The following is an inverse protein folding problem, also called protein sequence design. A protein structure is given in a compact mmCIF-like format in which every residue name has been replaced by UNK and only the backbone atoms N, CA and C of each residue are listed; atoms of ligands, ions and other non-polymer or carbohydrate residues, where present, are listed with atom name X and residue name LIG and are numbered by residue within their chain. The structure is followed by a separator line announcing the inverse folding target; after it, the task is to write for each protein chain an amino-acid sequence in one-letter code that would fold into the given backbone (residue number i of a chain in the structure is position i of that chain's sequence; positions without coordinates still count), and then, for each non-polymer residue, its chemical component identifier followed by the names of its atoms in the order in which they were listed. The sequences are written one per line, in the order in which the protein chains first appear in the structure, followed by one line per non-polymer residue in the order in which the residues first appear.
data_IF_503240093889
#
_entry.id   IF_503240093889
#
_cell.length_a   1.000
_cell.length_b   1.000
_cell.length_c   1.000
_cell.angle_alpha   90.00
_cell.angle_beta   90.00
_cell.angle_gamma   90.00
#
_symmetry.space_group_name_H-M   'P 1'
#
loop_
_entity.id
_entity.type
_entity.pdbx_description
1 polymer ?
#
# COMPACT_ATOMS: atom_id res chain seq x y z
N UNK A 1 23.11 -57.16 -17.54
CA UNK A 1 22.74 -55.87 -19.06
C UNK A 1 21.54 -55.54 -18.00
N UNK A 2 21.05 -54.44 -17.47
CA UNK A 2 20.36 -54.06 -16.18
C UNK A 2 18.60 -53.26 -17.35
N UNK A 3 18.33 -53.82 -17.03
CA UNK A 3 16.71 -54.01 -17.50
C UNK A 3 16.28 -52.33 -17.57
N UNK A 4 16.54 -51.30 -18.38
CA UNK A 4 15.80 -49.99 -18.40
C UNK A 4 14.11 -50.29 -18.60
N UNK A 5 13.71 -49.28 -17.25
CA UNK A 5 11.75 -49.20 -17.33
C UNK A 5 12.02 -47.82 -17.97
N UNK A 6 10.95 -48.00 -18.52
CA UNK A 6 10.48 -46.32 -18.79
C UNK A 6 9.54 -45.74 -17.58
N UNK A 7 10.06 -44.50 -17.41
CA UNK A 7 9.05 -43.77 -16.77
C UNK A 7 8.16 -43.48 -18.05
N UNK A 8 6.93 -43.67 -17.94
CA UNK A 8 6.07 -43.08 -18.44
C UNK A 8 5.74 -41.76 -17.46
N UNK A 9 5.85 -40.66 -17.73
CA UNK A 9 5.55 -39.32 -16.81
C UNK A 9 3.81 -39.43 -17.50
N UNK A 10 2.50 -39.28 -16.41
CA UNK A 10 1.77 -39.12 -16.87
C UNK A 10 1.21 -37.65 -17.00
N UNK A 11 1.30 -37.45 -18.86
CA UNK A 11 1.16 -36.10 -18.78
C UNK A 11 -0.36 -35.58 -18.17
N UNK A 12 -1.28 -36.53 -18.25
CA UNK A 12 -2.54 -35.74 -17.42
C UNK A 12 -2.55 -34.87 -15.58
N UNK A 13 -1.63 -35.53 -15.42
CA UNK A 13 -0.78 -35.15 -13.75
C UNK A 13 -0.36 -33.65 -13.88
N UNK A 14 0.23 -33.23 -15.19
CA UNK A 14 -0.16 -31.63 -15.04
C UNK A 14 -1.23 -30.64 -14.71
N UNK A 15 -1.19 -31.06 -13.21
CA UNK A 15 -2.52 -30.27 -12.85
C UNK A 15 -2.73 -28.83 -13.40
N UNK A 16 -3.68 -27.84 -13.49
CA UNK A 16 -3.83 -26.67 -13.95
C UNK A 16 -2.99 -25.65 -13.24
N UNK A 17 -1.95 -25.15 -13.94
CA UNK A 17 -1.37 -24.06 -13.96
C UNK A 17 -2.16 -22.99 -13.55
N UNK A 18 -2.62 -22.80 -12.11
CA UNK A 18 -3.26 -21.76 -11.88
C UNK A 18 -2.38 -20.63 -11.91
N UNK A 19 -2.80 -19.69 -12.71
CA UNK A 19 -2.31 -18.66 -13.11
C UNK A 19 -2.29 -17.47 -11.42
N UNK A 20 -1.82 -16.82 -11.32
CA UNK A 20 -1.63 -15.50 -9.82
C UNK A 20 -3.21 -14.58 -10.72
N UNK A 21 -3.86 -14.24 -9.80
CA UNK A 21 -4.84 -13.54 -10.00
C UNK A 21 -4.15 -12.07 -9.89
N UNK A 22 -5.09 -11.62 -10.94
CA UNK A 22 -4.36 -10.22 -11.72
C UNK A 22 -4.71 -9.06 -10.11
N UNK A 23 -5.74 -8.77 -9.57
CA UNK A 23 -5.54 -8.26 -8.22
C UNK A 23 -6.07 -9.02 -7.41
N UNK A 24 -5.91 -8.44 -5.86
CA UNK A 24 -6.58 -8.83 -4.89
C UNK A 24 -6.57 -7.26 -3.72
N UNK A 25 -8.11 -7.94 -3.97
CA UNK A 25 -8.56 -6.37 -3.07
C UNK A 25 -8.66 -6.62 -1.57
N UNK A 26 -8.40 -5.17 -0.76
CA UNK A 26 -8.13 -5.50 0.76
C UNK A 26 -8.99 -6.31 1.14
N UNK A 27 -8.79 -6.89 2.54
CA UNK A 27 -9.56 -7.75 3.78
C UNK A 27 -9.58 -6.64 4.38
N UNK A 28 -10.68 -5.68 4.82
CA UNK A 28 -10.74 -5.05 5.78
C UNK A 28 -10.69 -5.11 7.42
N UNK A 29 -11.28 -6.83 7.22
CA UNK A 29 -10.86 -7.68 8.90
C UNK A 29 -9.56 -7.26 9.31
N UNK A 30 -8.45 -7.76 8.06
CA UNK A 30 -6.97 -8.21 8.86
C UNK A 30 -6.34 -6.93 8.20
N UNK A 31 -6.46 -6.48 7.20
CA UNK A 31 -5.28 -5.34 6.47
C UNK A 31 -4.79 -4.54 7.45
N UNK A 32 -5.45 -3.65 8.39
CA UNK A 32 -4.78 -2.87 9.63
C UNK A 32 -4.49 -3.60 10.70
N UNK A 33 -4.76 -4.88 10.97
CA UNK A 33 -4.54 -5.75 11.85
C UNK A 33 -3.26 -6.33 11.87
N UNK A 34 -3.17 -6.88 10.43
CA UNK A 34 -1.74 -7.20 9.90
C UNK A 34 -0.95 -5.95 10.06
N UNK A 35 -1.09 -4.87 9.53
CA UNK A 35 -0.19 -3.78 9.48
C UNK A 35 0.27 -3.42 11.08
N UNK A 36 -0.75 -3.21 11.88
CA UNK A 36 -0.47 -2.75 13.44
C UNK A 36 0.44 -3.51 13.98
N UNK A 37 0.41 -5.27 13.62
CA UNK A 37 1.28 -6.23 14.03
C UNK A 37 2.41 -6.69 13.85
N UNK A 38 2.73 -5.64 12.54
CA UNK A 38 4.16 -5.69 11.46
C UNK A 38 4.82 -4.31 12.41
N UNK A 39 3.87 -3.52 12.54
CA UNK A 39 4.61 -2.37 13.24
C UNK A 39 4.87 -2.69 14.27
N UNK A 40 4.35 -3.34 15.38
CA UNK A 40 4.78 -3.65 16.49
C UNK A 40 5.97 -4.48 16.76
N UNK A 41 6.21 -5.21 15.79
CA UNK A 41 7.21 -6.06 15.62
C UNK A 41 8.66 -5.60 14.89
N UNK A 42 8.51 -4.21 14.37
CA UNK A 42 9.61 -2.92 13.71
C UNK A 42 9.86 -1.84 14.94
N UNK A 43 8.90 -2.00 15.86
CA UNK A 43 8.91 -1.00 16.86
C UNK A 43 10.18 -1.37 18.27
N UNK A 44 10.56 -0.35 18.70
CA UNK A 44 11.83 -0.49 19.64
C UNK A 44 11.64 0.56 20.58
N UNK A 45 12.74 0.71 21.21
CA UNK A 45 13.06 2.02 22.06
C UNK A 45 14.21 3.09 21.29
N UNK A 46 14.89 2.48 20.33
CA UNK A 46 15.92 3.15 19.27
C UNK A 46 15.83 3.64 18.23
N UNK A 47 16.45 4.46 17.17
CA UNK A 47 16.19 5.24 16.07
C UNK A 47 14.60 5.59 16.08
N UNK A 48 13.83 5.25 14.39
CA UNK A 48 12.35 5.03 14.68
C UNK A 48 11.44 3.97 15.18
N UNK A 49 12.17 3.42 16.40
CA UNK A 49 10.91 2.69 16.45
C UNK A 49 9.83 3.03 17.75
N UNK A 50 10.15 4.05 18.50
CA UNK A 50 8.73 4.87 18.97
C UNK A 50 7.66 5.64 17.62
N UNK A 51 7.87 5.63 16.40
CA UNK A 51 7.28 6.32 15.51
C UNK A 51 7.02 5.05 14.98
N UNK A 52 7.63 4.05 14.83
CA UNK A 52 6.88 2.62 14.39
C UNK A 52 5.42 2.09 15.47
N UNK A 53 5.89 2.39 16.45
CA UNK A 53 4.69 2.51 17.78
C UNK A 53 3.34 3.13 17.46
N UNK A 54 3.75 4.24 17.72
CA UNK A 54 2.74 5.42 17.35
C UNK A 54 1.89 5.14 15.87
N UNK A 55 2.77 4.65 14.57
CA UNK A 55 1.98 4.09 13.38
C UNK A 55 0.88 2.92 13.52
N UNK A 56 1.64 1.85 14.59
CA UNK A 56 0.90 0.86 15.44
C UNK A 56 -0.86 1.15 15.51
N UNK A 57 -0.55 2.04 16.11
CA UNK A 57 -1.83 2.72 17.32
C UNK A 57 -2.30 2.85 16.52
N UNK A 58 -2.19 4.13 14.93
CA UNK A 58 -3.21 4.16 14.04
C UNK A 58 -3.87 3.38 13.39
N UNK A 59 -2.66 2.17 12.93
CA UNK A 59 -3.47 0.99 12.44
C UNK A 59 -4.81 -0.14 13.09
N UNK A 60 -4.17 0.20 14.75
CA UNK A 60 -5.49 -0.59 15.50
C UNK A 60 -6.45 0.79 15.78
N UNK A 61 -5.99 1.83 16.00
CA UNK A 61 -7.86 2.31 15.78
C UNK A 61 -8.31 2.10 14.10
N UNK A 62 -7.96 2.44 13.32
CA UNK A 62 -8.25 2.10 11.93
C UNK A 62 -8.92 0.82 11.90
N UNK A 63 -7.84 -0.18 12.04
CA UNK A 63 -8.67 -1.95 12.84
C UNK A 63 -10.11 -1.68 13.58
N UNK A 64 -10.43 -0.93 14.37
CA UNK A 64 -11.34 -1.41 15.59
C UNK A 64 -12.24 -0.36 14.48
N UNK A 65 -12.30 0.63 13.77
CA UNK A 65 -13.27 1.30 13.54
C UNK A 65 -14.15 0.54 12.28
N UNK A 66 -13.09 -0.51 11.50
CA UNK A 66 -13.66 -1.23 10.21
C UNK A 66 -15.14 -1.72 10.50
N UNK A 67 -15.05 -2.53 11.91
CA UNK A 67 -16.02 -3.23 12.08
C UNK A 67 -17.67 -2.02 12.45
N UNK A 68 -17.43 -1.30 13.10
CA UNK A 68 -18.29 -0.37 13.48
C UNK A 68 -18.88 0.94 13.11
N UNK A 69 -17.78 0.89 11.58
CA UNK A 69 -18.64 2.34 10.24
C UNK A 69 -19.89 0.77 9.75
N UNK A 70 -20.88 2.33 9.29
CA UNK A 70 -22.14 1.61 8.72
C UNK A 70 -20.92 0.75 7.33
N UNK A 71 -22.26 -0.11 5.96
CA UNK A 71 -21.99 -0.13 5.21
C UNK A 71 -21.15 0.90 4.45
N UNK A 72 -20.45 0.85 3.66
CA UNK A 72 -20.18 1.75 2.13
C UNK A 72 -21.19 1.73 1.45
N UNK A 73 -22.04 2.63 0.75
CA UNK A 73 -22.82 1.91 -0.38
C UNK A 73 -22.23 1.51 -1.73
N UNK A 74 -22.72 0.70 -1.89
CA UNK A 74 -21.74 0.20 -3.13
C UNK A 74 -21.72 0.92 -4.51
N UNK A 75 -20.60 0.98 -4.75
CA UNK A 75 -20.18 2.06 -6.30
C UNK A 75 -21.54 1.34 -7.12
N UNK A 76 -22.49 2.65 -7.48
CA UNK A 76 -23.48 2.61 -8.27
C UNK A 76 -22.95 2.02 -9.82
N UNK A 77 -23.71 0.55 -9.73
CA UNK A 77 -23.46 -0.48 -10.52
C UNK A 77 -23.34 -0.23 -11.80
N UNK A 78 -24.05 0.86 -12.63
CA UNK A 78 -23.89 1.56 -13.73
C UNK A 78 -22.51 2.45 -13.93
N UNK A 79 -21.98 2.77 -13.02
CA UNK A 79 -20.83 3.83 -12.80
C UNK A 79 -19.43 2.93 -12.97
N UNK A 80 -19.76 1.81 -12.17
CA UNK A 80 -18.69 0.31 -11.86
C UNK A 80 -18.55 0.10 -13.57
N UNK A 81 -19.63 -0.42 -13.96
CA UNK A 81 -19.08 -0.91 -15.23
C UNK A 81 -19.10 0.05 -16.30
N UNK A 82 -18.79 1.10 -16.68
CA UNK A 82 -18.38 2.38 -17.12
C UNK A 82 -16.67 2.14 -17.02
N UNK A 83 -16.45 2.12 -15.89
CA UNK A 83 -15.25 2.52 -15.34
C UNK A 83 -14.65 1.22 -15.61
N UNK A 84 -15.29 0.07 -15.68
CA UNK A 84 -14.11 -1.15 -15.91
C UNK A 84 -14.07 -1.61 -17.54
N UNK A 85 -15.14 -1.04 -18.25
CA UNK A 85 -15.41 -1.07 -19.58
C UNK A 85 -14.37 0.07 -20.36
N UNK A 86 -14.00 0.50 -20.05
CA UNK A 86 -13.34 2.04 -20.41
C UNK A 86 -11.49 1.97 -19.63
N UNK A 87 -11.29 0.44 -19.08
CA UNK A 87 -9.78 0.28 -18.41
C UNK A 87 -9.78 1.93 -17.47
N UNK A 88 -10.51 2.50 -16.38
CA UNK A 88 -10.36 3.57 -15.54
C UNK A 88 -10.11 2.97 -14.24
N UNK A 89 -10.13 3.51 -13.27
CA UNK A 89 -9.95 2.92 -12.45
C UNK A 89 -11.29 2.90 -11.00
N UNK A 90 -12.39 2.02 -10.78
CA UNK A 90 -13.32 2.39 -10.09
C UNK A 90 -13.79 3.37 -9.31
N UNK A 91 -12.29 3.49 -8.24
CA UNK A 91 -12.38 4.62 -7.29
C UNK A 91 -11.23 5.21 -7.31
N UNK A 92 -11.32 6.24 -8.59
CA UNK A 92 -10.72 7.39 -9.28
C UNK A 92 -10.42 8.47 -7.80
N UNK A 93 -9.17 8.16 -7.54
CA UNK A 93 -8.56 8.82 -6.30
C UNK A 93 -8.10 10.62 -6.72
N UNK A 94 -8.42 10.93 -7.89
CA UNK A 94 -8.31 12.25 -8.72
C UNK A 94 -9.79 12.84 -9.05
N UNK A 95 -11.14 12.10 -8.70
CA UNK A 95 -12.14 12.50 -8.70
C UNK A 95 -13.09 12.68 -7.30
N UNK A 96 -11.79 11.76 -6.43
CA UNK A 96 -12.68 11.70 -4.84
C UNK A 96 -12.59 13.33 -4.59
N UNK A 97 -13.95 13.75 -3.76
CA UNK A 97 -14.24 14.94 -2.98
C UNK A 97 -14.54 14.60 -1.56
N UNK A 98 -14.09 14.98 -0.64
CA UNK A 98 -14.76 14.21 0.64
C UNK A 98 -16.48 15.06 0.80
N UNK A 99 -17.14 13.93 1.46
CA UNK A 99 -18.24 13.72 1.28
C UNK A 99 -18.70 13.33 2.94
N UNK A 100 -19.95 13.75 3.18
CA UNK A 100 -20.65 13.81 4.80
C UNK A 100 -20.14 11.90 5.11
N UNK A 101 -20.19 11.19 4.96
CA UNK A 101 -19.79 9.86 5.14
C UNK A 101 -18.10 9.80 5.23
N UNK A 102 -17.64 10.32 4.36
CA UNK A 102 -15.82 11.14 4.97
C UNK A 102 -15.53 11.42 5.95
N UNK A 103 -16.33 12.34 6.43
CA UNK A 103 -16.16 13.31 7.42
C UNK A 103 -16.85 12.59 8.77
N UNK A 104 -17.65 11.95 8.79
CA UNK A 104 -18.09 11.30 9.81
C UNK A 104 -16.84 10.27 9.99
N UNK A 105 -16.41 9.57 9.18
CA UNK A 105 -15.48 8.58 9.60
C UNK A 105 -14.17 9.34 10.09
N UNK A 106 -13.95 10.71 9.37
CA UNK A 106 -12.61 10.84 10.01
C UNK A 106 -13.09 11.84 11.11
N UNK A 107 -14.02 12.06 11.85
CA UNK A 107 -14.07 12.42 13.04
C UNK A 107 -13.90 11.41 13.74
N UNK A 108 -14.61 10.24 13.92
CA UNK A 108 -14.88 8.86 14.47
C UNK A 108 -13.12 8.62 15.11
N UNK A 109 -12.31 8.72 13.56
CA UNK A 109 -10.85 8.28 13.88
C UNK A 109 -10.03 8.95 14.83
N UNK A 110 -10.26 10.53 14.29
CA UNK A 110 -9.34 11.66 15.02
C UNK A 110 -10.03 11.30 16.55
N UNK A 111 -11.21 10.88 17.08
CA UNK A 111 -11.48 10.89 17.98
C UNK A 111 -11.11 9.31 18.97
N UNK A 112 -10.75 8.28 17.63
CA UNK A 112 -10.20 7.36 18.55
C UNK A 112 -8.36 7.23 18.77
N UNK A 113 -7.79 8.19 17.77
CA UNK A 113 -6.52 8.58 18.32
C UNK A 113 -6.73 9.16 19.15
N UNK A 114 -7.34 9.93 19.90
CA UNK A 114 -6.75 10.71 21.03
C UNK A 114 -6.49 9.84 21.93
N UNK A 115 -6.57 8.37 22.00
CA UNK A 115 -6.51 7.89 23.18
C UNK A 115 -5.34 6.69 22.72
N UNK A 116 -4.33 6.87 21.67
CA UNK A 116 -3.32 6.75 21.14
C UNK A 116 -2.40 7.14 21.81
N UNK A 117 -0.86 6.62 22.71
CA UNK A 117 0.24 7.17 22.78
C UNK A 117 0.66 7.70 21.64
N UNK A 118 1.30 8.85 22.01
CA UNK A 118 1.78 9.79 20.79
C UNK A 118 3.11 10.81 21.54
N UNK A 119 3.88 11.21 20.35
CA UNK A 119 5.11 12.83 21.13
C UNK A 119 4.27 13.77 21.28
N UNK A 120 4.67 14.74 21.75
CA UNK A 120 3.69 15.99 22.02
C UNK A 120 3.55 16.69 19.94
N UNK A 121 4.61 16.56 19.68
CA UNK A 121 4.48 16.81 18.10
C UNK A 121 2.95 16.53 17.12
N UNK A 122 3.13 14.83 17.38
CA UNK A 122 1.73 14.50 16.97
C UNK A 122 0.55 14.73 17.54
N UNK A 123 0.66 15.16 19.17
CA UNK A 123 -0.80 15.73 19.68
C UNK A 123 -0.97 16.95 19.40
N UNK A 124 0.30 17.83 18.79
CA UNK A 124 -1.02 18.85 18.36
C UNK A 124 -1.38 19.29 16.71
N UNK A 125 -0.18 17.98 16.23
CA UNK A 125 -1.10 17.95 15.22
C UNK A 125 -2.41 17.20 14.60
N UNK A 126 -2.74 16.46 15.45
CA UNK A 126 -3.93 15.99 15.72
C UNK A 126 -5.18 16.70 16.35
N UNK A 127 -4.84 17.66 17.77
CA UNK A 127 -5.21 19.12 17.75
C UNK A 127 -5.96 20.16 16.62
N UNK A 128 -4.51 20.17 16.19
CA UNK A 128 -5.18 21.32 14.71
C UNK A 128 -6.14 20.64 13.73
N UNK A 129 -5.50 19.28 13.48
CA UNK A 129 -6.60 18.62 12.35
C UNK A 129 -7.61 18.62 12.33
N UNK A 130 -8.45 18.12 13.89
CA UNK A 130 -9.74 18.03 14.83
C UNK A 130 -10.79 19.81 14.92
N UNK A 131 -9.77 20.67 14.46
CA UNK A 131 -9.97 21.91 14.59
C UNK A 131 -9.99 22.04 13.13
N UNK A 132 -9.89 22.17 12.56
CA UNK A 132 -9.69 21.96 10.97
C UNK A 132 -11.38 22.24 10.65
N UNK A 133 -11.80 23.34 9.60
CA UNK A 133 -13.00 23.38 8.92
C UNK A 133 -13.03 22.39 7.54
N UNK A 134 -14.10 22.11 7.05
CA UNK A 134 -14.61 21.31 6.43
C UNK A 134 -13.60 22.25 4.99
N UNK A 135 -13.27 22.96 4.76
CA UNK A 135 -12.67 24.00 3.42
C UNK A 135 -11.12 23.79 3.52
N UNK A 136 -10.73 23.18 4.89
CA UNK A 136 -9.37 23.19 5.19
C UNK A 136 -8.65 21.79 5.16
N UNK A 137 -9.61 21.08 5.40
CA UNK A 137 -9.63 19.16 5.66
C UNK A 137 -9.66 19.21 3.80
N UNK A 138 -10.64 19.56 3.15
CA UNK A 138 -10.43 19.42 1.46
C UNK A 138 -9.74 19.76 1.03
N UNK A 139 -8.70 20.72 1.19
CA UNK A 139 -7.61 20.94 1.08
C UNK A 139 -6.20 20.14 1.06
N UNK A 140 -6.69 19.60 2.14
CA UNK A 140 -5.49 18.77 2.88
C UNK A 140 -5.96 17.14 1.81
N UNK A 141 -6.76 16.89 1.75
CA UNK A 141 -7.60 15.45 0.97
C UNK A 141 -7.17 15.56 -0.41
N UNK A 142 -7.04 16.99 -1.06
CA UNK A 142 -6.45 17.39 -2.35
C UNK A 142 -5.05 17.50 -2.48
N UNK A 143 -4.52 17.72 -1.31
CA UNK A 143 -2.86 17.76 -1.63
C UNK A 143 -1.84 16.45 -1.35
N UNK A 144 -3.36 15.96 -0.51
CA UNK A 144 -2.96 14.24 -0.42
C UNK A 144 -3.19 13.34 -1.57
N UNK A 145 -4.08 13.86 -2.26
CA UNK A 145 -4.41 13.31 -3.74
C UNK A 145 -3.85 13.18 -5.29
N UNK A 146 -2.80 14.75 -5.28
CA UNK A 146 -1.78 15.24 -5.46
C UNK A 146 -0.59 14.65 -5.45
N UNK A 147 -0.06 14.10 -4.37
CA UNK A 147 1.11 13.74 -3.79
C UNK A 147 1.90 15.05 -3.83
N UNK A 148 1.10 16.23 -2.85
CA UNK A 148 2.24 17.25 -3.23
C UNK A 148 1.66 17.97 -1.72
N UNK A 149 2.14 17.51 -0.59
CA UNK A 149 1.89 17.48 0.47
C UNK A 149 2.77 18.53 1.21
N UNK A 150 2.77 19.58 1.94
CA UNK A 150 3.55 20.86 2.62
C UNK A 150 4.76 20.38 3.36
N UNK A 151 5.81 20.06 3.26
CA UNK A 151 6.41 19.48 4.13
C UNK A 151 6.44 19.91 5.61
N UNK A 152 6.15 21.11 5.72
CA UNK A 152 6.01 21.75 7.28
C UNK A 152 4.60 21.09 8.15
N UNK A 153 3.88 20.36 6.97
CA UNK A 153 2.58 20.10 7.85
C UNK A 153 2.19 18.63 7.84
N UNK A 154 3.70 17.76 7.52
CA UNK A 154 3.77 16.17 7.29
C UNK A 154 3.20 15.73 8.83
N UNK A 155 2.76 16.06 9.75
CA UNK A 155 2.37 15.21 10.75
C UNK A 155 0.45 15.54 10.87
N UNK A 156 0.52 16.36 10.39
CA UNK A 156 -1.31 16.68 10.20
C UNK A 156 -1.99 15.76 9.11
N UNK A 157 -0.81 15.72 7.87
CA UNK A 157 -1.19 15.28 6.65
C UNK A 157 -1.24 13.42 7.32
N UNK A 158 -0.44 12.59 7.99
CA UNK A 158 -0.58 11.94 8.64
C UNK A 158 -1.99 11.09 9.02
N UNK A 159 -2.74 11.72 9.76
CA UNK A 159 -3.72 11.68 10.27
C UNK A 159 -4.60 11.53 9.14
N UNK A 160 -5.14 12.79 8.05
CA UNK A 160 -6.15 12.71 7.54
C UNK A 160 -5.50 11.18 6.04
N UNK A 161 -4.47 11.56 6.19
CA UNK A 161 -3.97 10.25 4.97
C UNK A 161 -4.47 8.58 5.70
N UNK A 162 -4.68 8.33 7.19
CA UNK A 162 -5.38 7.98 7.45
C UNK A 162 -6.50 7.60 7.73
N UNK A 163 -7.08 8.49 7.57
CA UNK A 163 -8.58 8.56 7.36
C UNK A 163 -8.56 7.80 5.77
N UNK A 164 -8.05 8.81 4.88
CA UNK A 164 -8.70 8.26 3.50
C UNK A 164 -7.74 6.96 3.46
N UNK A 165 -6.75 6.40 4.07
CA UNK A 165 -6.93 5.02 3.63
C UNK A 165 -7.97 3.82 4.39
N UNK A 166 -8.15 4.73 5.35
CA UNK A 166 -9.73 3.68 6.07
C UNK A 166 -10.80 3.52 5.18
N UNK A 167 -11.13 4.56 4.73
CA UNK A 167 -12.41 5.06 3.69
C UNK A 167 -11.89 4.30 1.92
N UNK A 168 -11.01 4.17 1.37
CA UNK A 168 -10.67 3.61 0.16
C UNK A 168 -9.97 2.38 0.65
N UNK A 169 -9.88 1.31 1.48
CA UNK A 169 -9.46 0.23 1.77
C UNK A 169 -10.85 -0.28 1.98
N UNK A 170 -11.78 -0.04 2.62
CA UNK A 170 -13.56 -0.21 2.74
C UNK A 170 -14.43 -0.19 1.46
N UNK A 171 -14.06 0.88 0.29
CA UNK A 171 -14.32 1.28 -0.57
C UNK A 171 -13.95 -0.13 -1.43
N UNK A 172 -12.58 -0.45 -1.55
CA UNK A 172 -12.00 -1.40 -2.22
C UNK A 172 -11.92 -2.48 -1.99
N UNK A 173 -12.32 -3.10 -1.06
CA UNK A 173 -12.80 -4.57 -0.49
C UNK A 173 -14.41 -4.95 -1.42
N UNK A 174 -14.84 -3.99 -1.35
CA UNK A 174 -16.41 -4.12 -2.07
C UNK A 174 -15.98 -4.41 -3.81
N UNK A 175 -15.12 -4.33 -4.83
CA UNK A 175 -14.69 -4.45 -5.48
C UNK A 175 -14.94 -5.64 -6.30
N UNK A 176 -15.48 -6.09 -7.42
CA UNK A 176 -15.62 -7.44 -8.09
C UNK A 176 -13.90 -7.68 -8.56
N UNK A 177 -13.15 -8.08 -7.43
CA UNK A 177 -11.57 -8.62 -8.04
C UNK A 177 -11.24 -9.01 -9.31
N UNK A 178 -12.32 -10.19 -9.46
CA UNK A 178 -12.25 -10.68 -10.70
C UNK A 178 -12.62 -9.82 -12.48
N UNK A 179 -12.34 -8.52 -12.13
CA UNK A 179 -13.34 -7.78 -13.00
C UNK A 179 -12.16 -6.62 -12.76
N UNK A 180 -11.61 -6.46 -12.14
CA UNK A 180 -10.24 -5.52 -12.14
C UNK A 180 -9.04 -6.06 -13.53
N UNK A 181 -8.60 -5.10 -13.96
CA UNK A 181 -7.80 -5.02 -14.87
C UNK A 181 -6.85 -3.70 -14.99
N UNK A 182 -5.82 -4.01 -16.12
CA UNK A 182 -4.86 -3.08 -15.93
C UNK A 182 -5.56 -1.27 -16.34
N UNK A 183 -5.18 -0.40 -15.77
CA UNK A 183 -5.84 0.78 -16.15
C UNK A 183 -4.50 2.01 -16.33
N UNK A 184 -3.30 1.25 -16.66
CA UNK A 184 -2.28 2.58 -16.93
C UNK A 184 -1.04 1.81 -16.16
N UNK A 185 0.16 1.70 -16.34
CA UNK A 185 1.45 1.80 -16.02
C UNK A 185 1.79 2.27 -14.46
N UNK A 186 2.31 1.84 -13.73
CA UNK A 186 2.82 2.36 -12.37
C UNK A 186 0.55 2.61 -12.08
N UNK A 187 -0.15 2.08 -11.83
CA UNK A 187 -1.27 2.24 -11.32
C UNK A 187 -2.28 1.36 -11.32
N UNK A 188 -2.56 1.63 -9.95
CA UNK A 188 -3.55 1.33 -8.46
C UNK A 188 -5.00 0.73 -9.74
N UNK A 189 -5.13 -0.37 -9.96
CA UNK A 189 -6.52 -0.86 -10.46
C UNK A 189 -7.66 -0.66 -9.88
N UNK A 190 -7.91 -0.38 -8.82
CA UNK A 190 -9.17 0.22 -8.03
C UNK A 190 -8.74 1.61 -7.61
N UNK A 191 -7.68 2.26 -7.65
CA UNK A 191 -8.19 3.55 -7.10
C UNK A 191 -7.19 4.32 -8.26
N UNK A 192 -6.56 3.94 -9.10
CA UNK A 192 -5.39 4.89 -9.93
C UNK A 192 -3.71 5.67 -9.63
N UNK A 193 -3.77 4.98 -8.14
CA UNK A 193 -2.67 5.66 -7.29
C UNK A 193 -1.53 4.89 -7.58
N UNK A 194 0.11 5.23 -7.21
CA UNK A 194 1.02 4.41 -7.68
C UNK A 194 1.03 3.45 -6.89
N UNK A 195 2.00 2.74 -7.04
CA UNK A 195 2.61 1.57 -5.99
C UNK A 195 3.74 1.79 -5.19
N UNK A 196 3.23 2.01 -4.08
CA UNK A 196 3.93 2.12 -2.66
C UNK A 196 5.20 1.45 -2.32
N UNK A 197 5.12 0.05 -3.20
CA UNK A 197 6.34 -1.53 -2.79
C UNK A 197 5.67 -2.11 -3.58
N UNK A 198 6.29 -3.08 -3.57
CA UNK A 198 5.87 -4.64 -4.35
C UNK A 198 6.40 -5.96 -3.35
N UNK A 199 5.56 -6.65 -3.39
CA UNK A 199 5.94 -7.87 -2.73
C UNK A 199 6.56 -8.97 -3.83
N UNK A 200 7.34 -10.19 -3.77
CA UNK A 200 7.31 -11.04 -4.12
C UNK A 200 7.01 -12.36 -3.34
N UNK A 201 5.35 -12.50 -2.93
CA UNK A 201 4.67 -13.42 -2.49
C UNK A 201 4.76 -15.02 -2.38
N UNK A 202 4.84 -15.51 -0.90
CA UNK A 202 4.34 -16.84 -1.20
C UNK A 202 3.66 -17.80 -0.80
N UNK A 203 2.55 -16.70 -1.58
CA UNK A 203 1.57 -17.97 -1.17
C UNK A 203 1.42 -19.11 -2.20
N UNK A 204 0.55 -20.22 -1.85
CA UNK A 204 0.15 -21.54 -2.02
C UNK A 204 0.31 -21.88 -4.29
N UNK A 205 -0.46 -20.53 -4.53
CA UNK A 205 -1.40 -20.59 -5.62
C UNK A 205 -1.20 -19.66 -6.77
N UNK A 206 0.26 -18.68 -5.85
CA UNK A 206 1.21 -17.56 -6.29
C UNK A 206 2.47 -17.21 -6.17
N UNK A 207 3.36 -18.56 -6.00
CA UNK A 207 4.37 -18.27 -4.86
C UNK A 207 5.45 -17.99 -5.76
N UNK A 208 6.48 -17.32 -5.58
CA UNK A 208 7.39 -16.63 -6.43
C UNK A 208 6.74 -15.38 -7.94
N UNK A 209 5.55 -15.22 -7.82
CA UNK A 209 4.77 -14.00 -8.14
C UNK A 209 4.85 -12.64 -7.24
N UNK A 210 5.01 -11.74 -8.44
CA UNK A 210 5.29 -10.11 -7.70
C UNK A 210 3.97 -9.55 -7.86
N UNK A 211 3.66 -8.68 -7.15
CA UNK A 211 2.12 -7.99 -6.67
C UNK A 211 2.75 -6.32 -6.26
N UNK A 212 2.41 -5.17 -6.88
CA UNK A 212 2.74 -4.23 -6.64
C UNK A 212 1.41 -3.61 -4.98
N UNK A 213 1.42 -2.70 -4.30
CA UNK A 213 0.82 -2.49 -3.21
C UNK A 213 0.41 -0.82 -3.19
N UNK A 214 -0.37 -0.77 -3.33
CA UNK A 214 -1.20 0.68 -3.38
C UNK A 214 -1.48 0.70 -1.98
N UNK A 215 -0.42 2.21 -1.50
CA UNK A 215 -0.99 2.86 -0.27
C UNK A 215 -1.72 3.94 0.22
N UNK A 216 -2.37 3.85 -0.44
CA UNK A 216 -4.02 4.36 -0.33
C UNK A 216 -4.98 3.19 -0.23
N UNK A 217 -5.77 2.49 -0.91
CA UNK A 217 -6.68 1.42 -0.93
C UNK A 217 -6.74 -0.30 -0.70
N UNK A 218 -4.85 0.10 -0.44
CA UNK A 218 -4.38 -1.42 0.15
C UNK A 218 -4.71 -2.34 -0.83
N UNK A 219 -5.19 -2.43 -1.65
CA UNK A 219 -5.28 -3.27 -2.84
C UNK A 219 -3.83 -3.64 -4.02
N UNK A 220 -3.69 -5.31 -3.97
CA UNK A 220 -2.42 -5.64 -4.84
C UNK A 220 -2.71 -6.23 -5.91
N UNK A 221 -1.93 -5.43 -6.87
CA UNK A 221 -1.94 -6.24 -8.26
C UNK A 221 -0.72 -6.87 -8.74
N UNK A 222 -0.86 -8.00 -9.70
CA UNK A 222 0.14 -8.85 -10.52
C UNK A 222 1.02 -7.59 -10.89
N UNK A 223 2.12 -7.61 -11.32
CA UNK A 223 3.41 -6.82 -12.01
C UNK A 223 4.13 -8.05 -12.52
N UNK A 224 4.64 -7.85 -13.60
CA UNK A 224 5.87 -8.95 -14.48
C UNK A 224 7.11 -8.33 -13.54
N UNK A 225 7.80 -9.32 -12.60
CA UNK A 225 9.10 -9.56 -12.24
C UNK A 225 10.07 -8.27 -12.92
N UNK A 226 10.23 -8.48 -13.99
CA UNK A 226 11.26 -7.87 -15.01
C UNK A 226 10.54 -5.97 -15.42
N UNK A 227 9.94 -6.16 -15.11
CA UNK A 227 9.51 -4.76 -15.47
C UNK A 227 9.23 -3.73 -14.13
N UNK A 228 9.83 -2.48 -14.61
CA UNK A 228 9.59 -1.34 -13.69
C UNK A 228 8.01 -1.16 -12.91
N UNK A 229 7.61 -1.00 -11.76
CA UNK A 229 6.56 -0.90 -11.28
C UNK A 229 6.06 0.33 -11.40
N UNK A 230 6.64 1.54 -11.87
CA UNK A 230 6.14 2.91 -12.42
C UNK A 230 5.37 3.09 -13.51
N UNK A 231 7.20 2.59 -14.63
CA UNK A 231 6.71 2.81 -15.93
C UNK A 231 7.07 1.79 -16.41
N UNK A 232 6.55 0.61 -16.26
CA UNK A 232 6.94 -0.69 -17.00
C UNK A 232 7.49 -0.66 -18.27
N UNK A 233 8.86 -0.47 -18.47
CA UNK A 233 9.89 -0.47 -18.84
C UNK A 233 10.55 -1.71 -18.64
N UNK A 234 11.43 -2.19 -19.39
CA UNK A 234 12.35 -3.82 -19.09
C UNK A 234 13.90 -3.35 -19.10
N UNK A 235 14.22 -2.12 -19.02
CA UNK A 235 15.42 -1.76 -19.54
C UNK A 235 15.78 -0.82 -18.22
N UNK A 236 17.18 -1.61 -17.86
CA UNK A 236 18.23 -0.56 -16.67
C UNK A 236 17.53 -1.14 -15.36
N UNK A 237 16.67 -1.89 -15.53
CA UNK A 237 15.85 -2.55 -13.77
C UNK A 237 17.35 -3.36 -13.24
N UNK A 238 17.50 -2.45 -11.84
CA UNK A 238 18.39 -3.14 -11.12
C UNK A 238 17.87 -2.93 -9.58
N UNK A 239 18.95 -3.71 -8.77
CA UNK A 239 18.63 -3.91 -7.55
C UNK A 239 19.56 -3.30 -6.30
N UNK A 240 19.27 -2.98 -5.43
CA UNK A 240 20.24 -2.47 -4.32
C UNK A 240 19.64 -2.84 -3.42
N UNK A 241 20.39 -2.99 -2.22
CA UNK A 241 20.19 -3.74 -0.88
C UNK A 241 21.23 -3.06 0.40
N UNK A 242 20.95 -3.04 1.69
CA UNK A 242 22.02 -2.85 2.80
C UNK A 242 22.56 -4.11 2.44
N UNK A 243 24.17 -3.79 2.45
CA UNK A 243 25.21 -4.51 2.79
C UNK A 243 25.08 -5.52 4.13
N UNK A 244 25.18 -6.59 4.07
CA UNK A 244 24.83 -7.50 4.82
C UNK A 244 23.91 -7.58 5.54
N UNK A 245 22.59 -7.12 4.87
CA UNK A 245 21.40 -7.11 5.31
C UNK A 245 21.02 -8.29 4.92
N UNK A 246 19.38 -9.05 5.75
CA UNK A 246 18.98 -10.25 5.26
C UNK A 246 18.69 -10.54 4.09
N UNK A 247 18.24 -9.75 3.17
CA UNK A 247 18.28 -9.94 1.38
C UNK A 247 16.47 -10.05 1.77
N UNK A 248 15.78 -9.31 2.64
CA UNK A 248 14.26 -9.42 2.44
C UNK A 248 13.58 -8.00 1.71
N UNK A 249 14.36 -6.99 2.16
CA UNK A 249 14.07 -5.72 1.39
C UNK A 249 15.15 -5.53 0.53
N UNK A 250 14.53 -4.86 -0.85
CA UNK A 250 15.54 -4.41 -1.89
C UNK A 250 14.65 -2.88 -2.11
N UNK A 251 15.49 -1.91 -2.60
CA UNK A 251 15.47 -0.96 -3.45
C UNK A 251 15.50 -1.43 -5.16
N UNK A 252 14.24 -1.76 -6.50
CA UNK A 252 14.46 -1.98 -7.48
C UNK A 252 14.27 -0.25 -7.94
N UNK A 253 15.62 -0.46 -8.33
CA UNK A 253 16.17 0.98 -9.73
C UNK A 253 15.79 1.05 -11.37
N UNK A 254 15.34 1.94 -11.91
CA UNK A 254 14.75 1.93 -12.91
C UNK A 254 15.48 3.25 -13.72
N UNK A 255 16.69 3.00 -14.84
CA UNK A 255 17.70 4.10 -14.87
C UNK A 255 15.62 4.91 -16.16
N UNK A 256 15.03 4.10 -16.85
CA UNK A 256 14.08 4.85 -17.95
C UNK A 256 13.95 5.78 -16.80
N UNK A 257 13.25 6.02 -15.75
CA UNK A 257 12.39 6.86 -15.41
C UNK A 257 13.09 7.39 -14.03
N UNK A 258 14.42 7.06 -13.83
CA UNK A 258 14.70 7.71 -12.52
C UNK A 258 14.25 7.41 -11.16
N UNK A 259 13.18 6.26 -11.17
CA UNK A 259 12.46 5.84 -10.04
C UNK A 259 12.96 5.05 -9.24
N UNK A 260 12.89 4.61 -8.51
CA UNK A 260 12.83 3.25 -6.86
C UNK A 260 11.67 3.51 -6.51
N UNK A 261 11.30 1.93 -6.54
CA UNK A 261 10.29 0.98 -5.85
C UNK A 261 10.85 -0.02 -4.48
N UNK A 262 10.72 -0.20 -3.51
CA UNK A 262 10.73 -0.95 -2.50
C UNK A 262 10.20 -2.62 -2.82
N UNK A 263 11.16 -3.57 -2.70
CA UNK A 263 10.71 -4.90 -2.94
C UNK A 263 10.68 -5.73 -1.90
N UNK A 264 9.92 -6.45 -1.22
CA UNK A 264 9.63 -7.21 -0.44
C UNK A 264 9.34 -8.42 -0.46
N UNK A 265 10.18 -9.47 -0.06
CA UNK A 265 10.32 -11.00 -0.55
C UNK A 265 9.39 -11.59 0.86
N UNK A 266 8.31 -12.15 0.80
CA UNK A 266 7.49 -12.87 1.66
C UNK A 266 8.16 -14.36 1.71
N UNK A 267 8.28 -14.61 0.28
CA UNK A 267 9.13 -16.11 0.27
C UNK A 267 10.06 -16.84 1.59
N UNK A 268 11.00 -15.19 1.88
CA UNK A 268 11.62 -15.44 2.74
C UNK A 268 11.57 -14.85 4.21
N UNK A 269 10.78 -14.01 4.64
CA UNK A 269 9.64 -13.63 5.74
C UNK A 269 8.72 -13.41 5.15
N UNK A 270 7.76 -14.09 5.99
CA UNK A 270 6.06 -14.12 5.23
C UNK A 270 5.70 -12.99 6.36
N UNK A 271 6.27 -12.17 7.25
CA UNK A 271 5.86 -11.35 8.13
C UNK A 271 5.57 -10.10 7.31
N UNK A 272 6.35 -9.82 6.45
CA UNK A 272 6.65 -8.68 5.87
C UNK A 272 5.07 -8.12 5.70
N UNK A 273 5.11 -7.33 5.61
CA UNK A 273 3.63 -6.18 5.69
C UNK A 273 4.03 -4.74 4.30
N UNK A 274 3.75 -4.83 3.30
CA UNK A 274 4.04 -3.91 1.96
C UNK A 274 4.35 -2.27 2.54
N UNK A 275 3.04 -2.20 3.41
CA UNK A 275 3.45 -0.95 4.01
C UNK A 275 4.18 -0.22 4.92
N UNK A 276 3.87 -1.10 6.18
CA UNK A 276 4.85 -1.08 7.27
C UNK A 276 6.01 -0.94 7.30
N UNK A 277 6.85 -2.30 6.45
CA UNK A 277 8.09 -2.67 5.66
C UNK A 277 8.76 -1.42 5.22
N UNK A 278 7.83 -0.92 4.34
CA UNK A 278 8.42 0.30 3.59
C UNK A 278 8.53 1.34 4.30
N UNK A 279 7.60 1.57 5.39
CA UNK A 279 8.47 2.72 6.59
C UNK A 279 9.42 2.45 7.48
N UNK A 280 9.29 1.15 7.91
CA UNK A 280 10.04 0.38 8.79
C UNK A 280 11.69 0.46 8.00
N UNK A 281 11.79 0.24 7.06
CA UNK A 281 13.02 0.22 5.89
C UNK A 281 13.92 1.80 5.45
N UNK A 282 13.22 2.51 6.67
CA UNK A 282 13.61 4.46 5.84
C UNK A 282 15.07 4.09 5.60
N UNK A 283 15.95 3.47 6.30
CA UNK A 283 17.24 3.39 6.69
C UNK A 283 17.59 3.02 4.40
N UNK A 284 17.19 2.24 4.18
CA UNK A 284 17.22 2.03 2.46
C UNK A 284 17.19 3.59 2.04
N UNK A 285 15.65 3.97 2.17
CA UNK A 285 15.74 5.47 1.54
C UNK A 285 16.21 6.27 1.57
N UNK A 286 17.24 6.48 2.99
CA UNK A 286 18.39 7.51 3.34
C UNK A 286 19.63 7.18 2.55
N UNK A 287 19.68 6.12 2.26
CA UNK A 287 21.19 5.44 1.36
C UNK A 287 20.51 5.79 -0.19
N UNK A 288 18.91 5.39 -0.73
CA UNK A 288 19.50 5.73 -1.90
C UNK A 288 19.03 7.42 -2.69
N UNK A 289 19.20 8.22 -1.24
CA UNK A 289 19.03 9.53 -1.15
C UNK A 289 20.64 10.06 -1.83
N UNK A 290 21.52 9.10 -1.80
CA UNK A 290 22.95 9.42 -2.24
C UNK A 290 22.87 9.05 -3.49
N UNK A 291 22.15 8.57 -4.03
CA UNK A 291 21.86 7.95 -5.51
C UNK A 291 21.11 9.23 -6.47
N UNK A 292 21.33 9.10 -8.10
CA UNK A 292 20.45 9.81 -8.76
C UNK A 292 19.08 9.13 -8.71
N UNK A 293 18.56 8.17 -8.02
CA UNK A 293 17.33 7.73 -8.27
C UNK A 293 16.40 8.49 -7.10
N UNK A 294 15.30 8.82 -7.34
CA UNK A 294 13.98 9.24 -7.06
C UNK A 294 13.17 7.98 -6.06
N UNK A 295 12.32 8.42 -4.79
CA UNK A 295 11.25 7.35 -4.81
C UNK A 295 10.20 7.34 -6.01
N UNK A 296 9.41 6.89 -6.07
CA UNK A 296 8.46 6.21 -7.36
C UNK A 296 7.31 6.90 -7.00
N UNK A 297 7.02 6.94 -5.87
CA UNK A 297 5.28 6.45 -5.19
C UNK A 297 5.73 7.12 -3.69
N UNK A 298 4.61 8.76 -2.97
CA UNK A 298 4.75 8.96 -1.74
C UNK A 298 4.00 8.00 -1.13
N UNK A 299 4.88 8.10 0.46
CA UNK A 299 3.98 7.21 1.42
C UNK A 299 3.80 8.23 2.71
N UNK A 300 2.81 8.83 3.28
CA UNK A 300 2.56 9.70 3.76
C UNK A 300 2.83 9.83 5.45
N UNK A 301 3.63 8.41 5.34
CA UNK A 301 4.24 8.33 7.00
C UNK A 301 5.37 7.87 7.00
N UNK A 302 6.10 8.37 5.62
CA UNK A 302 7.33 8.72 5.97
C UNK A 302 8.08 10.00 5.90
N UNK A 303 6.87 11.07 6.39
CA UNK A 303 7.42 12.49 6.76
C UNK A 303 8.24 13.26 6.08
N UNK A 304 8.05 13.09 4.81
CA UNK A 304 8.67 13.99 4.19
C UNK A 304 10.40 12.93 3.63
N UNK A 305 10.41 11.80 3.06
CA UNK A 305 11.22 11.03 2.96
C UNK A 305 10.86 10.49 1.88
#
# INVERSE_FOLDING_TARGET
MPRKVPVSGDMTAIGEVRTAPFARVPDPERLFERRARRFHQLSGPDGIGPYLGFLAGIAEAQQALTGQLPETDATDEARLGLALDHAMPPLDRNAFKPDAEFRSLTDRLFGALQEVAKPPAAQNALSAVRKADDASLDAMVADLMADSVPVGAMAEFAYVAAALQLHFARAASRLPERRLQPVGDGACPACGGPPVSSLIVGWPHASGSRFCSCALCGTLWHHVRIKCAICSSTKGIRYQEIEDGPGTIKAETCDECGCYVKIFNQQKDSSLDPFADDVGSLGLDLLMRETSFRRGAFNPFLLGY
#
